data_IF_187308074972
#
_entry.id   IF_187308074972
#
_cell.length_a   1.000
_cell.length_b   1.000
_cell.length_c   1.000
_cell.angle_alpha   90.00
_cell.angle_beta   90.00
_cell.angle_gamma   90.00
#
_symmetry.space_group_name_H-M   'P 1'
#
loop_
_entity.id
_entity.type
_entity.pdbx_description
1 polymer ?
#
# COMPACT_ATOMS: atom_id res chain seq x y z
N UNK A 1 -17.36 -21.59 12.33
CA UNK A 1 -16.82 -20.53 12.30
C UNK A 1 -15.91 -20.14 10.80
N UNK A 2 -15.51 -19.08 9.97
CA UNK A 2 -14.43 -19.22 9.04
C UNK A 2 -12.94 -18.92 9.87
N UNK A 3 -12.59 -19.90 9.01
CA UNK A 3 -10.83 -20.12 9.31
C UNK A 3 -9.83 -18.88 8.77
N UNK A 4 -9.89 -17.43 9.94
CA UNK A 4 -9.18 -16.37 9.80
C UNK A 4 -8.33 -16.71 9.24
N UNK A 5 -6.74 -17.65 9.65
CA UNK A 5 -5.74 -18.02 8.41
C UNK A 5 -5.95 -18.44 7.29
N UNK A 6 -6.93 -18.90 7.37
CA UNK A 6 -7.49 -19.94 5.56
C UNK A 6 -7.59 -18.74 4.93
N UNK A 7 -8.77 -17.82 4.82
CA UNK A 7 -9.10 -16.72 4.39
C UNK A 7 -7.81 -15.40 4.46
N UNK A 8 -7.22 -15.14 5.20
CA UNK A 8 -6.17 -14.24 5.39
C UNK A 8 -5.16 -14.57 4.14
N UNK A 9 -4.85 -15.77 4.37
CA UNK A 9 -4.05 -16.46 2.85
C UNK A 9 -4.29 -16.38 1.60
N UNK A 10 -5.67 -16.29 1.61
CA UNK A 10 -6.46 -16.38 0.42
C UNK A 10 -6.36 -15.07 -0.19
N UNK A 11 -6.78 -13.46 1.24
CA UNK A 11 -6.79 -12.39 0.25
C UNK A 11 -5.30 -11.98 0.19
N UNK A 12 -4.33 -12.57 0.63
CA UNK A 12 -2.73 -12.37 0.75
C UNK A 12 -2.72 -12.80 -0.40
N UNK A 13 -2.97 -14.00 -0.93
CA UNK A 13 -2.50 -14.73 -2.73
C UNK A 13 -3.00 -13.15 -3.63
N UNK A 14 -4.15 -13.22 -3.51
CA UNK A 14 -4.97 -12.61 -4.50
C UNK A 14 -4.60 -10.85 -4.67
N UNK A 15 -4.09 -10.25 -3.67
CA UNK A 15 -3.29 -9.22 -3.37
C UNK A 15 -1.77 -9.26 -4.02
N UNK A 16 -1.11 -10.19 -4.04
CA UNK A 16 0.21 -10.46 -4.62
C UNK A 16 0.04 -10.43 -6.02
N UNK A 17 -1.25 -12.08 -6.55
CA UNK A 17 -1.48 -11.34 -7.85
C UNK A 17 -1.55 -10.11 -8.61
N UNK A 18 -2.46 -9.40 -7.98
CA UNK A 18 -2.94 -7.84 -8.48
C UNK A 18 -1.66 -7.18 -8.13
N UNK A 19 -0.76 -7.24 -7.02
CA UNK A 19 0.02 -5.77 -7.62
C UNK A 19 1.60 -6.55 -8.36
N UNK A 20 2.12 -8.13 -8.62
CA UNK A 20 2.53 -8.34 -9.18
C UNK A 20 2.85 -8.07 -10.98
N UNK A 21 4.16 -7.27 -11.29
CA UNK A 21 4.07 -6.31 -12.10
C UNK A 21 4.02 -5.17 -12.05
N UNK A 22 3.40 -4.42 -11.48
CA UNK A 22 2.37 -3.15 -11.28
C UNK A 22 3.21 -1.55 -11.82
N UNK A 23 4.03 -1.96 -10.77
CA UNK A 23 5.37 -0.61 -11.10
C UNK A 23 6.98 -1.05 -11.07
N UNK A 24 6.71 -2.15 -12.39
CA UNK A 24 8.54 -1.94 -12.23
C UNK A 24 9.45 -1.25 -12.28
N UNK A 25 9.16 0.21 -12.63
CA UNK A 25 10.51 1.16 -12.49
C UNK A 25 10.43 1.60 -11.59
N UNK A 26 9.35 1.73 -10.54
CA UNK A 26 9.50 2.53 -9.34
C UNK A 26 10.03 1.80 -8.56
N UNK A 27 9.94 0.04 -8.46
CA UNK A 27 10.54 -1.01 -7.69
C UNK A 27 11.72 -0.98 -8.13
N UNK A 28 12.30 -0.88 -9.28
CA UNK A 28 13.79 -0.57 -9.51
C UNK A 28 14.27 0.38 -9.01
N UNK A 29 13.80 1.41 -9.32
CA UNK A 29 14.42 2.80 -8.47
C UNK A 29 15.21 2.63 -7.19
N UNK A 30 13.77 2.32 -6.41
CA UNK A 30 14.08 2.03 -4.95
C UNK A 30 15.05 0.72 -4.60
N UNK A 31 15.17 0.25 -4.97
CA UNK A 31 16.20 -0.93 -5.13
C UNK A 31 17.85 -0.13 -5.16
N UNK A 32 18.16 0.50 -5.87
CA UNK A 32 18.92 1.04 -5.93
C UNK A 32 19.24 2.24 -5.14
N UNK A 33 18.19 2.66 -4.07
CA UNK A 33 18.26 3.48 -3.13
C UNK A 33 18.54 2.85 -1.83
N UNK A 34 19.88 3.35 -1.06
CA UNK A 34 20.47 2.88 -0.01
C UNK A 34 19.85 3.79 1.07
N UNK A 35 18.84 4.68 1.07
CA UNK A 35 18.15 5.28 1.66
C UNK A 35 16.66 4.42 2.50
N UNK A 36 16.47 4.33 1.00
CA UNK A 36 15.23 3.00 1.08
C UNK A 36 15.27 1.70 1.48
N UNK A 37 16.64 1.29 1.19
CA UNK A 37 16.51 -0.09 1.72
C UNK A 37 17.19 -0.04 3.40
N UNK A 38 17.57 1.28 4.05
CA UNK A 38 17.72 1.66 5.39
C UNK A 38 15.78 1.36 5.78
N UNK A 39 15.59 2.09 5.63
CA UNK A 39 13.73 2.43 5.64
C UNK A 39 12.86 0.86 5.29
N UNK A 40 13.27 -0.04 4.75
CA UNK A 40 12.70 -1.16 4.46
C UNK A 40 13.03 -2.28 5.66
N UNK A 41 14.30 -1.99 5.65
CA UNK A 41 14.58 -3.04 6.89
C UNK A 41 14.04 -2.48 8.22
N UNK A 42 14.16 -1.30 8.61
CA UNK A 42 12.87 -0.93 9.82
C UNK A 42 11.73 -1.41 9.60
N UNK A 43 11.36 -1.42 8.88
CA UNK A 43 9.63 -1.68 8.27
C UNK A 43 9.68 -3.43 8.48
N UNK A 44 10.64 -4.42 7.93
CA UNK A 44 10.89 -5.50 8.69
C UNK A 44 10.82 -5.81 9.99
N UNK A 45 11.59 -5.07 10.74
CA UNK A 45 12.15 -5.49 12.10
C UNK A 45 11.10 -4.95 12.76
N UNK A 46 9.86 -4.03 12.42
CA UNK A 46 8.54 -4.09 12.79
C UNK A 46 7.56 -5.28 12.33
N UNK A 47 7.84 -6.00 12.04
CA UNK A 47 7.42 -7.08 11.52
C UNK A 47 6.18 -7.06 10.66
N UNK A 48 6.48 -6.31 9.53
CA UNK A 48 5.53 -5.85 8.43
C UNK A 48 5.65 -6.89 7.55
N UNK A 49 4.54 -7.91 7.16
CA UNK A 49 4.69 -8.40 5.73
C UNK A 49 4.78 -7.77 4.53
N UNK A 50 5.20 -8.51 3.24
CA UNK A 50 5.84 -8.06 2.45
C UNK A 50 4.45 -7.12 1.50
N UNK A 51 3.47 -7.79 1.06
CA UNK A 51 2.62 -7.48 1.13
C UNK A 51 1.63 -6.38 1.15
N UNK A 52 1.91 -6.03 2.73
CA UNK A 52 1.83 -4.37 3.66
C UNK A 52 2.31 -3.33 3.21
N UNK A 53 3.83 -3.86 2.95
CA UNK A 53 5.26 -3.00 2.54
C UNK A 53 4.52 -2.64 1.12
N UNK A 54 4.37 -3.58 0.38
CA UNK A 54 3.99 -2.95 -1.25
C UNK A 54 2.96 -2.78 -1.68
N UNK A 55 1.94 -2.87 -0.57
CA UNK A 55 0.06 -2.39 -0.39
C UNK A 55 0.64 -0.72 -0.33
N UNK A 56 1.28 -0.53 0.43
CA UNK A 56 1.64 1.01 1.25
C UNK A 56 2.40 1.83 0.21
N UNK A 57 3.38 1.19 -0.66
CA UNK A 57 3.89 1.90 -1.99
C UNK A 57 3.79 2.04 -3.14
N UNK A 58 2.75 1.27 -3.50
CA UNK A 58 1.60 1.46 -4.57
C UNK A 58 0.90 2.33 -4.23
N UNK A 59 0.27 2.52 -3.45
CA UNK A 59 -0.65 3.47 -2.88
C UNK A 59 -0.12 4.88 -2.69
N UNK A 60 1.35 5.37 -2.50
CA UNK A 60 1.39 6.29 -2.12
C UNK A 60 1.98 7.11 -3.72
N UNK A 61 2.39 5.77 -3.98
CA UNK A 61 3.04 6.02 -6.01
C UNK A 61 1.64 6.54 -6.99
N UNK A 62 0.68 6.18 -6.18
CA UNK A 62 -0.64 6.61 -6.94
C UNK A 62 -1.20 7.56 -6.61
N UNK A 63 -1.05 7.77 -5.00
CA UNK A 63 -1.39 9.36 -4.63
C UNK A 63 -0.84 9.96 -5.10
N UNK A 64 0.50 10.29 -5.19
CA UNK A 64 1.14 11.62 -5.70
C UNK A 64 0.94 11.49 -7.21
N UNK A 65 0.85 10.70 -7.61
CA UNK A 65 0.48 10.66 -9.93
C UNK A 65 -0.72 11.82 -10.03
N UNK A 66 -2.00 10.98 -9.02
CA UNK A 66 -2.88 11.80 -8.50
C UNK A 66 -3.26 13.36 -8.09
N UNK A 67 -2.42 13.08 -7.21
CA UNK A 67 -2.29 14.76 -6.51
C UNK A 67 -1.37 15.22 -7.75
N UNK A 68 -0.45 14.94 -8.01
CA UNK A 68 0.14 16.25 -9.64
C UNK A 68 -0.37 16.57 -10.29
N UNK A 69 -0.94 15.02 -11.18
CA UNK A 69 -1.39 15.39 -12.43
C UNK A 69 -3.23 16.05 -12.24
N UNK A 70 -3.80 16.58 -10.90
CA UNK A 70 -5.00 17.20 -10.18
C UNK A 70 -4.44 18.61 -9.99
N UNK A 71 -3.12 18.76 -9.78
CA UNK A 71 -2.30 19.78 -9.01
C UNK A 71 -3.52 21.16 -9.41
N UNK A 72 -3.45 21.51 -10.83
CA UNK A 72 -3.73 22.78 -11.40
C UNK A 72 -5.31 22.58 -12.17
N UNK A 73 -6.23 21.30 -12.15
CA UNK A 73 -7.26 21.57 -12.31
C UNK A 73 -8.07 22.64 -11.37
N UNK A 74 -8.83 23.20 -12.39
CA UNK A 74 -10.04 23.99 -11.42
C UNK A 74 -11.20 23.12 -11.46
N UNK A 75 -11.88 23.33 -10.26
CA UNK A 75 -12.87 23.07 -9.90
C UNK A 75 -12.71 20.87 -9.82
N UNK A 76 -11.70 20.54 -9.05
CA UNK A 76 -11.34 19.25 -8.85
C UNK A 76 -11.90 18.92 -8.03
N UNK A 77 -13.33 17.14 -8.18
CA UNK A 77 -13.45 16.86 -7.23
C UNK A 77 -12.89 15.39 -6.45
N UNK A 78 -13.89 15.36 -5.50
CA UNK A 78 -13.28 13.99 -5.28
C UNK A 78 -13.93 12.71 -5.49
N UNK A 79 -14.95 13.00 -7.03
CA UNK A 79 -15.40 12.06 -7.88
C UNK A 79 -13.95 11.89 -8.72
N UNK A 80 -13.24 12.57 -9.23
CA UNK A 80 -12.10 12.86 -9.97
C UNK A 80 -11.13 12.44 -10.20
N UNK A 81 -10.91 12.65 -8.19
CA UNK A 81 -9.65 11.74 -7.72
C UNK A 81 -9.73 10.23 -7.86
N UNK A 82 -11.08 9.26 -7.05
CA UNK A 82 -11.38 8.63 -7.22
C UNK A 82 -10.97 7.70 -8.75
N UNK A 83 -11.95 8.50 -9.44
CA UNK A 83 -11.55 7.95 -10.95
C UNK A 83 -10.17 7.85 -11.45
N UNK A 84 -9.53 8.62 -11.45
CA UNK A 84 -8.40 8.97 -12.08
C UNK A 84 -7.14 7.94 -10.97
N UNK A 85 -7.45 7.42 -9.54
CA UNK A 85 -6.55 6.54 -8.61
C UNK A 85 -7.36 5.13 -9.26
N UNK A 86 -8.26 5.13 -9.34
CA UNK A 86 -9.22 3.88 -10.38
C UNK A 86 -8.47 3.50 -11.57
N UNK A 87 -8.68 4.19 -12.46
CA UNK A 87 -7.55 4.11 -13.73
C UNK A 87 -6.29 4.03 -13.58
N UNK A 88 -5.71 4.68 -12.38
CA UNK A 88 -3.74 4.34 -12.78
C UNK A 88 -3.73 2.83 -11.62
N UNK A 89 -4.73 2.65 -10.62
CA UNK A 89 -4.38 1.21 -10.02
C UNK A 89 -4.68 0.32 -11.19
N UNK A 90 -5.27 0.49 -12.26
CA UNK A 90 -5.19 -0.95 -13.47
C UNK A 90 -4.63 -0.60 -14.36
N UNK A 91 -4.02 0.67 -14.76
CA UNK A 91 -2.88 0.80 -15.65
C UNK A 91 -1.38 -0.23 -15.47
N UNK A 92 -0.58 -0.32 -16.17
CA UNK A 92 0.60 -0.92 -15.71
C UNK A 92 1.36 0.50 -16.24
N UNK A 93 2.78 0.15 -15.16
CA UNK A 93 3.43 1.41 -15.10
C UNK A 93 4.57 1.37 -16.88
N UNK A 94 4.83 2.98 -17.09
CA UNK A 94 5.45 2.54 -18.17
C UNK A 94 6.69 3.51 -17.89
N UNK A 95 7.51 4.10 -19.13
CA UNK A 95 8.93 4.95 -18.61
C UNK A 95 8.21 6.23 -18.36
N UNK A 96 7.30 6.42 -19.06
CA UNK A 96 6.54 7.81 -19.21
C UNK A 96 5.93 8.21 -17.85
N UNK A 97 5.47 7.63 -17.45
CA UNK A 97 4.85 7.53 -15.85
C UNK A 97 6.00 8.49 -15.21
N UNK A 98 4.79 9.45 -14.90
CA UNK A 98 5.41 10.43 -13.65
C UNK A 98 6.42 9.71 -12.65
N UNK A 99 7.44 10.18 -12.19
CA UNK A 99 8.40 9.55 -11.43
C UNK A 99 8.24 9.98 -10.25
N UNK A 100 7.70 9.43 -9.03
CA UNK A 100 7.74 9.75 -7.57
C UNK A 100 9.07 9.97 -7.07
N UNK A 101 9.31 11.13 -6.54
CA UNK A 101 10.36 11.17 -5.68
C UNK A 101 10.72 10.54 -4.39
N UNK A 102 12.25 10.15 -4.22
CA UNK A 102 12.49 9.17 -3.12
C UNK A 102 11.78 9.74 -1.87
N UNK A 103 11.44 11.13 -1.54
CA UNK A 103 10.78 11.64 -0.13
C UNK A 103 9.68 11.35 -0.26
N UNK A 104 9.18 10.81 -1.29
CA UNK A 104 7.70 10.24 -0.95
C UNK A 104 7.78 8.89 0.01
N UNK A 105 8.62 8.03 -0.21
CA UNK A 105 9.54 6.97 0.28
C UNK A 105 9.69 6.94 1.53
N UNK A 106 9.31 7.61 2.80
CA UNK A 106 10.26 8.19 3.73
C UNK A 106 9.26 7.16 4.79
N UNK A 107 9.88 6.76 5.94
CA UNK A 107 9.45 5.68 6.66
C UNK A 107 7.85 6.48 7.35
N UNK A 108 7.51 7.50 7.66
CA UNK A 108 6.29 7.80 8.00
C UNK A 108 5.20 7.84 7.40
N UNK A 109 5.44 8.51 5.83
CA UNK A 109 4.48 8.41 4.81
C UNK A 109 4.07 6.95 4.51
N UNK A 110 5.02 5.79 4.67
CA UNK A 110 4.91 4.70 4.64
C UNK A 110 4.14 4.02 5.21
N UNK A 111 4.16 4.32 7.15
CA UNK A 111 2.83 3.97 7.64
C UNK A 111 1.99 5.00 8.02
N UNK A 112 1.82 5.73 7.63
CA UNK A 112 0.41 6.57 7.32
C UNK A 112 -0.07 5.30 6.24
N UNK A 113 0.29 5.43 5.05
CA UNK A 113 -0.57 4.42 3.82
C UNK A 113 -0.60 2.98 4.63
N UNK A 114 -0.04 2.50 5.94
CA UNK A 114 -0.31 1.19 6.09
C UNK A 114 -1.51 1.41 7.17
N UNK A 115 -1.70 2.61 7.50
CA UNK A 115 -3.08 2.75 7.62
C UNK A 115 -4.14 2.85 7.16
N UNK A 116 -4.18 3.46 5.89
CA UNK A 116 -4.84 3.61 5.09
C UNK A 116 -5.32 2.63 4.57
N UNK A 117 -4.56 1.52 4.21
CA UNK A 117 -4.80 0.01 3.80
C UNK A 117 -6.10 -0.53 4.57
N UNK A 118 -5.06 -0.42 6.10
CA UNK A 118 -6.55 -1.12 7.07
C UNK A 118 -7.90 -0.47 7.12
N UNK A 119 -8.25 0.77 7.46
CA UNK A 119 -8.89 1.57 7.23
C UNK A 119 -9.91 0.62 6.10
N UNK A 120 -9.56 0.51 4.65
CA UNK A 120 -9.67 0.03 3.00
C UNK A 120 -10.53 -1.37 3.60
N UNK A 121 -9.08 -1.85 4.37
CA UNK A 121 -9.45 -3.61 4.56
C UNK A 121 -10.47 -3.55 5.38
N UNK A 122 -10.42 -2.75 7.30
CA UNK A 122 -12.06 -3.22 7.13
C UNK A 122 -12.92 -2.46 6.73
N UNK A 123 -13.11 -1.69 5.98
CA UNK A 123 -14.51 -1.21 5.06
C UNK A 123 -14.70 -2.32 3.96
N UNK A 124 -13.68 -3.23 3.61
CA UNK A 124 -14.19 -4.31 2.84
C UNK A 124 -15.12 -5.80 3.87
N UNK A 125 -14.88 -5.31 5.15
CA UNK A 125 -14.94 -6.40 5.90
C UNK A 125 -16.08 -5.95 6.55
N UNK A 126 -16.99 -4.76 6.02
CA UNK A 126 -17.99 -4.36 6.53
C UNK A 126 -18.57 -2.78 7.94
N UNK A 127 -17.18 -2.96 8.26
CA UNK A 127 -17.11 -1.70 9.36
C UNK A 127 -17.53 -0.45 8.38
N UNK A 128 -18.29 -0.11 9.38
CA UNK A 128 -18.57 1.67 8.87
C UNK A 128 -18.29 3.02 9.69
N UNK A 129 -17.62 3.81 9.08
CA UNK A 129 -16.63 4.80 9.48
C UNK A 129 -17.46 5.95 9.51
N UNK A 130 -17.84 6.75 10.89
CA UNK A 130 -18.72 8.15 10.53
C UNK A 130 -17.63 9.06 10.73
N UNK A 131 -16.51 8.89 11.18
CA UNK A 131 -15.71 10.28 11.26
C UNK A 131 -14.95 10.31 9.96
N UNK A 132 -14.68 11.25 9.53
CA UNK A 132 -13.34 11.73 8.73
C UNK A 132 -11.91 11.19 9.02
N UNK A 133 -11.62 11.37 10.14
CA UNK A 133 -10.15 10.86 10.94
C UNK A 133 -10.78 10.31 11.79
N UNK A 134 -10.60 8.44 11.26
CA UNK A 134 -10.74 7.43 12.85
C UNK A 134 -9.51 7.17 13.91
N UNK A 135 -9.75 6.86 14.77
CA UNK A 135 -8.62 6.32 15.47
C UNK A 135 -7.88 5.45 14.81
N UNK A 136 -6.72 5.30 14.41
CA UNK A 136 -5.97 4.98 13.60
C UNK A 136 -4.95 3.57 14.18
N UNK A 137 -5.22 4.37 15.56
CA UNK A 137 -4.59 2.95 16.31
C UNK A 137 -5.30 1.92 16.70
N UNK A 138 -6.66 2.22 17.29
CA UNK A 138 -7.73 1.88 17.46
C UNK A 138 -7.84 0.94 16.07
N UNK A 139 -8.13 0.94 14.67
CA UNK A 139 -8.24 0.55 13.90
C UNK A 139 -7.52 -0.73 13.62
N UNK A 140 -6.05 -0.25 13.92
CA UNK A 140 -4.59 -1.46 13.60
C UNK A 140 -4.74 -1.99 14.72
N UNK A 141 -5.18 -2.20 16.01
CA UNK A 141 -4.95 -3.21 16.89
C UNK A 141 -6.78 -3.76 16.77
N UNK A 142 -7.81 -3.19 16.30
CA UNK A 142 -8.91 -4.24 15.66
C UNK A 142 -8.15 -5.14 14.46
N UNK A 143 -7.34 -4.78 13.36
CA UNK A 143 -6.98 -5.06 12.79
C UNK A 143 -5.90 -6.70 12.91
N UNK A 144 -5.37 -6.27 13.64
CA UNK A 144 -4.41 -7.23 14.08
C UNK A 144 -4.80 -8.46 15.55
N UNK A 145 -5.52 -8.27 15.99
CA UNK A 145 -6.50 -8.97 16.75
C UNK A 145 -7.34 -9.61 16.47
N UNK A 146 -8.14 -9.49 15.67
CA UNK A 146 -9.21 -9.63 15.51
C UNK A 146 -8.97 -10.91 13.93
N UNK A 147 -8.64 -10.16 13.10
CA UNK A 147 -8.18 -10.44 11.78
C UNK A 147 -6.70 -11.21 11.44
N UNK A 148 -6.08 -11.11 12.74
CA UNK A 148 -4.57 -11.54 12.48
C UNK A 148 -4.09 -10.58 11.23
N UNK A 149 -4.27 -9.72 10.94
CA UNK A 149 -3.79 -8.89 9.50
C UNK A 149 -2.09 -8.63 9.47
N UNK A 150 -1.42 -8.62 10.15
CA UNK A 150 -0.09 -8.87 10.13
C UNK A 150 0.85 -10.42 10.48
N UNK A 151 -0.24 -11.04 10.91
CA UNK A 151 0.53 -12.69 11.30
C UNK A 151 0.77 -12.92 9.97
N UNK A 152 0.05 -13.55 8.86
CA UNK A 152 0.23 -14.25 7.95
C UNK A 152 1.17 -13.39 6.64
N UNK A 153 1.53 -14.44 6.16
CA UNK A 153 1.91 -14.35 4.44
C UNK A 153 2.23 -15.49 3.58
N UNK A 154 2.21 -15.64 2.10
CA UNK A 154 2.22 -16.21 1.42
C UNK A 154 3.80 -16.28 0.86
N UNK A 155 4.49 -17.55 0.38
CA UNK A 155 5.32 -17.72 -0.96
C UNK A 155 5.02 -16.93 -1.61
N UNK A 156 5.99 -15.89 -2.31
CA UNK A 156 5.84 -14.84 -3.10
C UNK A 156 6.93 -14.08 -3.95
N UNK A 157 7.37 -13.84 -4.95
CA UNK A 157 8.57 -13.03 -5.73
C UNK A 157 9.06 -11.66 -4.74
N UNK A 158 9.72 -12.14 -4.51
CA UNK A 158 10.40 -10.74 -3.87
C UNK A 158 10.77 -9.94 -4.79
N UNK A 159 10.42 -8.50 -4.11
CA UNK A 159 10.40 -7.21 -4.89
C UNK A 159 11.77 -6.66 -5.03
N UNK A 160 12.39 -6.85 -4.02
CA UNK A 160 13.51 -5.73 -3.64
C UNK A 160 14.66 -7.23 -3.37
N UNK A 161 16.28 -6.50 -3.57
CA UNK A 161 16.76 -7.28 -3.93
C UNK A 161 17.61 -7.52 -2.39
N UNK A 162 17.42 -6.71 -1.31
CA UNK A 162 17.93 -6.38 -0.01
C UNK A 162 17.49 -7.36 0.76
N UNK A 163 15.79 -8.04 0.47
CA UNK A 163 15.10 -9.34 1.21
C UNK A 163 16.10 -10.20 1.13
N UNK A 164 17.33 -10.58 2.07
CA UNK A 164 18.16 -11.72 2.17
C UNK A 164 17.33 -12.84 3.22
#
# INVERSE_FOLDING_TARGET
>A
MKNIKEESLKLIKTRYKKMEGKFPNTIARLNKSREFEKIFRSLKKKNYPDWVIYMALINLTINYRVNTSLKDSPNKTPIDFKNLFIALMKKQETKDDLEVPLEEFIEEKIEFAISSNILSFLKGEGYVFRRATPNFKALRRLAETKFEYFKHDTPHKKWFNFEK
#
